data_IF_806840820216
#
_entry.id   IF_806840820216
#
_cell.length_a   1.000
_cell.length_b   1.000
_cell.length_c   1.000
_cell.angle_alpha   90.00
_cell.angle_beta   90.00
_cell.angle_gamma   90.00
#
_symmetry.space_group_name_H-M   'P 1'
#
loop_
_entity.id
_entity.type
_entity.pdbx_description
1 polymer ?
#
# COMPACT_ATOMS: atom_id res chain seq x y z
N UNK A 1 -80.11 -26.10 -18.72
CA UNK A 1 -79.70 -26.16 -20.27
C UNK A 1 -79.15 -25.08 -20.42
N UNK A 2 -77.62 -24.99 -21.44
CA UNK A 2 -77.27 -24.61 -22.81
C UNK A 2 -77.60 -22.92 -22.51
N UNK A 3 -76.14 -22.80 -23.29
CA UNK A 3 -76.15 -21.36 -24.38
C UNK A 3 -76.35 -20.13 -23.81
N UNK A 4 -75.00 -19.06 -23.63
CA UNK A 4 -74.31 -18.28 -24.38
C UNK A 4 -74.60 -17.10 -25.24
N UNK A 5 -73.82 -15.89 -24.61
CA UNK A 5 -73.81 -15.07 -25.96
C UNK A 5 -74.50 -13.87 -25.50
N UNK A 6 -73.66 -12.60 -24.75
CA UNK A 6 -72.54 -11.88 -25.15
C UNK A 6 -72.44 -11.46 -23.97
N UNK A 7 -70.78 -10.87 -24.22
CA UNK A 7 -69.86 -10.27 -25.08
C UNK A 7 -70.17 -9.00 -25.27
N UNK A 8 -69.34 -7.89 -25.19
CA UNK A 8 -68.05 -7.52 -24.72
C UNK A 8 -68.08 -5.73 -24.01
N UNK A 9 -66.88 -5.84 -23.42
CA UNK A 9 -65.87 -4.61 -23.61
C UNK A 9 -65.22 -4.27 -22.17
N UNK A 10 -63.79 -4.74 -21.81
CA UNK A 10 -62.50 -4.16 -22.05
C UNK A 10 -62.77 -3.30 -21.00
N UNK A 11 -61.37 -3.80 -20.55
CA UNK A 11 -60.81 -2.88 -18.96
C UNK A 11 -58.66 -3.57 -18.42
N UNK A 12 -57.97 -3.83 -19.88
CA UNK A 12 -56.92 -4.04 -19.44
C UNK A 12 -55.78 -3.59 -18.63
N UNK A 13 -55.53 -4.02 -17.75
CA UNK A 13 -54.52 -3.73 -16.87
C UNK A 13 -53.45 -5.15 -16.71
N UNK A 14 -52.81 -4.20 -17.72
CA UNK A 14 -51.16 -5.43 -17.79
C UNK A 14 -50.48 -4.65 -17.32
N UNK A 15 -50.65 -5.64 -16.02
CA UNK A 15 -49.24 -5.55 -15.14
C UNK A 15 -48.31 -6.52 -15.38
N UNK A 16 -47.30 -6.49 -16.25
CA UNK A 16 -46.46 -6.89 -16.68
C UNK A 16 -45.48 -7.90 -15.59
N UNK A 17 -45.89 -9.14 -15.14
CA UNK A 17 -44.61 -9.76 -14.40
C UNK A 17 -43.33 -10.00 -15.10
N UNK A 18 -42.57 -8.76 -14.96
CA UNK A 18 -41.16 -9.01 -15.36
C UNK A 18 -40.49 -10.55 -14.38
N UNK A 19 -40.79 -11.41 -15.18
CA UNK A 19 -39.89 -12.48 -14.88
C UNK A 19 -38.91 -12.57 -15.10
N UNK A 20 -37.78 -11.89 -14.15
CA UNK A 20 -36.47 -12.17 -13.73
C UNK A 20 -36.46 -13.69 -14.15
N UNK A 21 -35.12 -13.24 -15.66
CA UNK A 21 -34.89 -14.74 -16.85
C UNK A 21 -34.59 -15.26 -16.06
N UNK A 22 -35.03 -16.79 -16.84
CA UNK A 22 -34.68 -18.29 -16.61
C UNK A 22 -33.17 -18.85 -16.48
N UNK A 23 -32.33 -17.56 -15.52
CA UNK A 23 -31.00 -17.93 -15.45
C UNK A 23 -31.19 -19.73 -14.85
N UNK A 24 -31.15 -20.46 -15.30
CA UNK A 24 -30.38 -21.47 -14.76
C UNK A 24 -29.52 -21.61 -13.66
N UNK A 25 -29.52 -21.86 -12.47
CA UNK A 25 -28.97 -21.67 -11.43
C UNK A 25 -28.33 -22.98 -11.30
N UNK A 26 -27.03 -22.25 -11.63
CA UNK A 26 -25.69 -23.96 -11.87
C UNK A 26 -24.89 -23.22 -10.37
N UNK A 27 -25.42 -24.44 -9.13
CA UNK A 27 -24.80 -24.62 -7.98
C UNK A 27 -23.35 -24.85 -8.46
N UNK A 28 -22.88 -23.92 -7.55
CA UNK A 28 -20.90 -24.20 -7.07
C UNK A 28 -20.72 -25.41 -7.56
N UNK A 29 -19.23 -25.45 -7.38
CA UNK A 29 -18.87 -27.09 -7.22
C UNK A 29 -18.80 -27.45 -6.03
N UNK A 30 -18.65 -28.97 -6.42
CA UNK A 30 -19.01 -29.65 -4.76
C UNK A 30 -17.55 -29.04 -3.41
N UNK A 31 -18.27 -29.04 -2.48
CA UNK A 31 -16.78 -28.87 -1.56
C UNK A 31 -15.84 -29.03 -1.32
N UNK A 32 -14.64 -29.52 -1.35
CA UNK A 32 -13.67 -29.90 -0.94
C UNK A 32 -13.03 -30.16 0.33
N UNK A 33 -14.22 -29.95 1.20
CA UNK A 33 -14.62 -30.57 2.51
C UNK A 33 -13.66 -31.15 3.76
N UNK A 34 -12.99 -32.37 2.60
CA UNK A 34 -12.04 -33.16 3.41
C UNK A 34 -10.59 -33.24 2.71
N UNK A 35 -10.65 -32.36 1.25
CA UNK A 35 -9.58 -32.37 0.85
C UNK A 35 -8.47 -31.31 1.24
N UNK A 36 -7.44 -31.46 0.57
CA UNK A 36 -6.42 -30.06 0.77
C UNK A 36 -7.00 -29.11 1.09
N UNK A 37 -6.57 -27.88 1.88
CA UNK A 37 -6.39 -26.32 1.82
C UNK A 37 -5.46 -25.57 1.85
N UNK A 38 -5.46 -25.28 0.21
CA UNK A 38 -4.08 -24.47 0.19
C UNK A 38 -4.31 -22.60 0.21
N UNK A 39 -3.64 -22.22 0.94
CA UNK A 39 -3.96 -20.69 1.22
C UNK A 39 -3.03 -19.61 1.36
N UNK A 40 -3.40 -18.11 0.85
CA UNK A 40 -2.10 -17.54 0.91
C UNK A 40 -1.77 -16.93 2.83
N UNK A 41 0.13 -17.03 2.74
CA UNK A 41 0.29 -16.18 4.23
C UNK A 41 -0.41 -14.45 4.28
N UNK A 42 -0.65 -14.58 5.27
CA UNK A 42 -1.03 -13.10 5.25
C UNK A 42 0.14 -11.93 5.12
N UNK A 43 -0.36 -10.94 4.23
CA UNK A 43 0.94 -9.72 3.51
C UNK A 43 -0.26 -8.83 3.69
N UNK A 44 0.48 -7.47 3.62
CA UNK A 44 -0.11 -6.47 3.09
C UNK A 44 -0.46 -5.98 2.42
N UNK A 45 -1.68 -5.34 2.85
CA UNK A 45 -2.96 -5.15 1.31
C UNK A 45 -2.86 -4.05 0.77
N UNK A 46 -1.68 -3.13 1.15
CA UNK A 46 -1.32 -1.97 0.53
C UNK A 46 0.88 -2.23 0.19
N UNK A 47 0.94 -1.87 -1.16
CA UNK A 47 2.46 -2.08 -1.05
C UNK A 47 2.75 -0.48 -1.82
N UNK A 48 3.87 0.23 -1.42
CA UNK A 48 4.17 1.38 -2.34
C UNK A 48 5.85 0.74 -2.90
N UNK A 49 5.97 0.66 -3.77
CA UNK A 49 7.02 -0.48 -4.69
C UNK A 49 7.95 0.92 -5.25
N UNK A 50 9.15 0.90 -4.70
CA UNK A 50 10.51 1.74 -5.68
C UNK A 50 10.76 0.87 -7.03
N UNK A 51 11.15 2.45 -7.86
CA UNK A 51 11.36 1.89 -9.25
C UNK A 51 11.94 0.57 -9.66
N UNK A 52 12.91 0.35 -9.02
CA UNK A 52 13.67 -0.87 -9.23
C UNK A 52 13.20 -2.16 -8.84
N UNK A 53 12.14 -1.83 -8.24
CA UNK A 53 11.09 -3.32 -7.97
C UNK A 53 10.73 -3.75 -9.10
N UNK A 54 10.43 -4.75 -9.90
CA UNK A 54 9.93 -5.25 -11.12
C UNK A 54 9.02 -6.05 -10.36
N UNK A 55 9.12 -6.82 -9.69
CA UNK A 55 8.54 -8.35 -9.02
C UNK A 55 7.26 -8.20 -7.35
N UNK A 56 6.70 -9.48 -7.42
CA UNK A 56 6.01 -9.18 -5.94
C UNK A 56 6.27 -10.88 -5.61
N UNK A 57 6.44 -11.35 -4.24
CA UNK A 57 6.39 -12.56 -4.55
C UNK A 57 5.27 -12.75 -3.27
N UNK A 58 4.23 -13.82 -3.60
CA UNK A 58 3.58 -14.23 -2.64
C UNK A 58 3.65 -15.67 -2.14
N UNK A 59 3.48 -15.91 -0.63
CA UNK A 59 3.73 -17.03 -0.42
C UNK A 59 2.44 -17.94 0.01
N UNK A 60 2.65 -19.24 -0.40
CA UNK A 60 1.62 -20.00 -0.56
C UNK A 60 1.76 -21.26 0.93
N UNK A 61 0.94 -21.28 1.39
CA UNK A 61 0.65 -22.73 2.66
C UNK A 61 -0.23 -23.46 2.06
N UNK A 62 -0.06 -24.75 2.48
CA UNK A 62 -1.07 -25.63 3.13
C UNK A 62 -0.83 -26.79 3.75
N UNK A 63 -2.43 -27.31 3.86
CA UNK A 63 -2.85 -28.14 5.78
C UNK A 63 -1.93 -29.51 5.48
N UNK A 64 -1.74 -30.54 4.38
CA UNK A 64 -0.72 -31.52 4.49
C UNK A 64 0.16 -31.40 3.23
N UNK A 65 1.32 -32.24 3.55
CA UNK A 65 2.19 -32.37 2.10
C UNK A 65 2.19 -32.97 1.20
N UNK A 66 2.67 -32.77 -0.03
CA UNK A 66 1.67 -33.50 -1.19
C UNK A 66 2.37 -34.70 -0.96
N UNK A 67 2.15 -36.03 -1.87
CA UNK A 67 3.07 -37.15 -1.53
C UNK A 67 3.69 -37.32 -3.51
N UNK A 68 3.35 -36.49 -3.87
CA UNK A 68 4.39 -36.00 -5.34
C UNK A 68 3.85 -35.09 -5.54
N UNK A 69 4.95 -34.53 -6.60
CA UNK A 69 5.07 -32.98 -6.93
C UNK A 69 3.74 -32.48 -7.69
N UNK A 70 3.40 -31.40 -6.96
CA UNK A 70 2.20 -30.96 -7.50
C UNK A 70 1.83 -29.41 -7.14
N UNK A 71 1.22 -29.04 -8.93
CA UNK A 71 1.07 -27.89 -9.16
C UNK A 71 -0.93 -27.62 -8.89
N UNK A 72 -0.66 -26.48 -8.31
CA UNK A 72 -2.23 -26.27 -7.74
C UNK A 72 -2.28 -24.50 -8.50
N UNK A 73 -4.04 -25.00 -9.14
CA UNK A 73 -3.94 -23.63 -10.33
C UNK A 73 -4.51 -22.64 -9.91
N UNK A 74 -3.76 -21.10 -9.81
CA UNK A 74 -4.23 -20.02 -9.58
C UNK A 74 -4.89 -19.37 -10.57
N UNK A 75 -5.78 -18.95 -10.05
CA UNK A 75 -6.21 -17.72 -10.31
C UNK A 75 -6.04 -15.77 -10.49
N UNK A 76 -5.90 -15.38 -11.48
CA UNK A 76 -5.85 -13.53 -11.54
C UNK A 76 -6.71 -13.01 -12.08
N UNK A 77 -7.16 -12.08 -10.79
CA UNK A 77 -8.19 -10.79 -11.50
C UNK A 77 -7.29 -9.41 -10.94
N UNK A 78 -7.35 -8.85 -12.54
CA UNK A 78 -7.21 -7.11 -12.23
C UNK A 78 -7.58 -6.40 -13.16
N UNK A 79 -8.32 -4.83 -13.34
CA UNK A 79 -8.62 -3.91 -14.07
C UNK A 79 -7.69 -3.87 -15.41
N UNK A 80 -6.49 -4.00 -15.24
CA UNK A 80 -5.48 -4.24 -15.66
C UNK A 80 -4.22 -5.00 -15.57
N UNK A 81 -4.70 -6.39 -16.52
CA UNK A 81 -4.32 -7.65 -16.77
C UNK A 81 -2.55 -7.25 -17.43
N UNK A 82 -2.99 -6.43 -18.39
CA UNK A 82 -1.40 -6.62 -19.01
C UNK A 82 -0.54 -5.60 -18.41
N UNK A 83 -0.40 -5.16 -17.23
CA UNK A 83 0.56 -4.89 -16.19
C UNK A 83 1.41 -5.86 -15.74
N UNK A 84 0.89 -6.92 -15.69
CA UNK A 84 1.46 -7.98 -14.83
C UNK A 84 1.46 -9.35 -15.76
N UNK A 85 2.58 -9.94 -15.50
CA UNK A 85 2.66 -11.34 -15.62
C UNK A 85 2.38 -12.49 -14.59
N UNK A 86 1.66 -13.29 -14.58
CA UNK A 86 1.62 -13.77 -13.25
C UNK A 86 1.41 -15.32 -13.50
N UNK A 87 2.12 -16.12 -12.80
CA UNK A 87 1.97 -17.29 -13.27
C UNK A 87 0.47 -18.10 -12.98
N UNK A 88 0.48 -19.66 -13.95
CA UNK A 88 -0.42 -19.73 -13.82
C UNK A 88 -0.88 -21.27 -12.39
N UNK A 89 0.03 -21.22 -12.08
CA UNK A 89 0.29 -22.18 -11.08
C UNK A 89 1.19 -21.84 -10.05
N UNK A 90 1.36 -22.39 -8.60
CA UNK A 90 1.87 -22.92 -7.47
C UNK A 90 2.46 -24.22 -7.67
N UNK A 91 3.55 -24.36 -7.51
CA UNK A 91 4.74 -25.50 -7.96
C UNK A 91 4.96 -25.60 -5.97
N UNK A 92 4.16 -27.01 -5.51
CA UNK A 92 4.39 -27.37 -4.46
C UNK A 92 5.22 -28.70 -4.22
N UNK A 93 6.83 -29.16 -4.33
CA UNK A 93 7.42 -30.10 -3.95
C UNK A 93 7.00 -30.85 -3.40
N UNK A 94 7.29 -32.58 -3.71
CA UNK A 94 6.92 -33.13 -2.74
C UNK A 94 7.28 -33.35 -1.22
N UNK A 95 6.41 -33.55 -0.58
CA UNK A 95 6.61 -33.52 1.20
C UNK A 95 6.79 -31.96 1.56
N UNK A 96 7.02 -30.73 0.72
CA UNK A 96 6.80 -29.70 0.91
C UNK A 96 5.78 -29.11 0.95
N UNK A 97 4.97 -28.18 2.44
CA UNK A 97 4.21 -27.09 2.48
C UNK A 97 3.60 -26.29 2.47
N UNK A 98 5.11 -25.86 1.43
CA UNK A 98 4.85 -24.10 1.48
C UNK A 98 5.39 -23.68 -0.65
N UNK A 99 5.15 -23.00 -0.70
CA UNK A 99 5.68 -22.87 -2.15
C UNK A 99 5.11 -20.91 -2.20
N UNK A 100 6.09 -20.53 -3.50
CA UNK A 100 6.18 -18.94 -3.44
C UNK A 100 5.73 -18.75 -5.00
N UNK A 101 5.15 -17.32 -5.14
CA UNK A 101 4.65 -17.43 -6.54
C UNK A 101 4.95 -16.06 -6.46
N UNK A 102 5.77 -16.09 -8.00
CA UNK A 102 6.49 -14.59 -8.13
C UNK A 102 5.58 -14.13 -9.39
N UNK A 103 4.80 -12.59 -9.03
CA UNK A 103 4.06 -11.70 -10.17
C UNK A 103 4.93 -10.71 -10.55
N UNK A 104 5.51 -11.01 -11.86
CA UNK A 104 6.80 -9.99 -12.67
C UNK A 104 5.41 -8.37 -12.65
N UNK A 105 6.09 -7.32 -12.84
CA UNK A 105 5.65 -6.50 -13.45
C UNK A 105 6.18 -6.26 -15.10
N UNK A 106 5.33 -5.50 -16.05
CA UNK A 106 5.41 -5.44 -17.25
C UNK A 106 5.62 -4.13 -17.42
N UNK A 107 5.96 -3.31 -18.49
CA UNK A 107 6.43 -2.24 -19.54
C UNK A 107 5.05 -1.62 -19.42
N UNK A 108 3.78 -2.11 -19.23
CA UNK A 108 2.62 -1.55 -18.99
C UNK A 108 2.28 -0.97 -17.53
N UNK A 109 2.97 -0.96 -16.65
CA UNK A 109 2.93 -0.37 -14.87
C UNK A 109 3.02 1.05 -15.49
N UNK A 110 2.54 1.49 -14.97
CA UNK A 110 2.03 3.46 -15.11
C UNK A 110 2.49 3.60 -13.27
N UNK A 111 3.55 5.03 -13.45
CA UNK A 111 4.06 5.15 -12.15
C UNK A 111 2.35 5.94 -11.37
N UNK A 112 2.71 6.06 -10.23
CA UNK A 112 1.83 6.20 -9.48
C UNK A 112 0.21 5.86 -9.57
N UNK A 113 0.29 5.26 -10.06
CA UNK A 113 -1.48 4.42 -10.51
C UNK A 113 -1.57 3.10 -9.62
N UNK A 114 -2.66 3.27 -8.84
CA UNK A 114 -3.62 1.94 -8.32
C UNK A 114 -3.54 0.79 -8.91
N UNK A 115 -3.06 0.19 -8.93
CA UNK A 115 -3.64 -1.48 -9.28
C UNK A 115 -3.73 -2.49 -8.26
N UNK A 116 -5.37 -2.83 -8.12
CA UNK A 116 -5.76 -3.59 -7.20
C UNK A 116 -5.95 -5.11 -7.95
N UNK A 117 -5.08 -5.73 -7.60
CA UNK A 117 -4.80 -7.37 -7.92
C UNK A 117 -5.45 -8.75 -6.48
N UNK A 118 -5.86 -9.53 -7.39
CA UNK A 118 -6.62 -10.43 -6.42
C UNK A 118 -6.04 -11.54 -6.84
N UNK A 119 -5.45 -12.41 -6.36
CA UNK A 119 -4.80 -13.83 -6.51
C UNK A 119 -6.00 -15.00 -5.90
N UNK A 120 -6.24 -15.69 -6.18
CA UNK A 120 -7.12 -16.47 -5.66
C UNK A 120 -6.76 -18.46 -6.14
N UNK A 121 -6.78 -19.31 -4.97
CA UNK A 121 -6.35 -20.50 -5.20
C UNK A 121 -7.65 -21.05 -5.88
N UNK A 122 -7.59 -22.22 -6.92
CA UNK A 122 -8.96 -23.24 -7.53
C UNK A 122 -9.53 -23.62 -6.43
N UNK A 123 -11.10 -23.44 -6.40
CA UNK A 123 -11.87 -24.28 -5.51
C UNK A 123 -11.79 -25.61 -4.92
N UNK A 124 -11.05 -26.57 -6.17
CA UNK A 124 -10.71 -28.29 -5.94
C UNK A 124 -9.85 -28.05 -4.56
N UNK A 125 -8.93 -27.17 -4.55
CA UNK A 125 -7.95 -27.38 -3.42
C UNK A 125 -8.09 -26.39 -2.20
N UNK A 126 -9.68 -25.95 -2.13
CA UNK A 126 -9.76 -25.02 -1.10
C UNK A 126 -10.87 -25.64 -0.04
N UNK A 127 -10.94 -25.26 1.28
CA UNK A 127 -12.01 -25.49 2.19
C UNK A 127 -13.45 -24.42 2.14
N UNK A 128 -13.93 -24.42 1.02
CA UNK A 128 -14.58 -23.53 0.91
C UNK A 128 -16.02 -22.39 2.15
N UNK A 129 -16.59 -24.16 2.79
CA UNK A 129 -17.46 -23.89 3.43
C UNK A 129 -17.13 -24.06 4.95
N UNK A 130 -15.73 -24.20 5.16
CA UNK A 130 -15.60 -24.53 6.43
C UNK A 130 -15.10 -23.10 6.92
N UNK A 131 -15.04 -23.07 8.04
CA UNK A 131 -14.97 -22.15 9.37
C UNK A 131 -13.57 -21.77 9.87
N UNK A 132 -12.85 -20.90 8.84
CA UNK A 132 -11.10 -20.94 8.68
C UNK A 132 -10.86 -19.46 9.20
N UNK A 133 -9.61 -19.41 9.65
CA UNK A 133 -9.08 -18.05 9.93
C UNK A 133 -8.01 -18.08 8.36
N UNK A 134 -7.97 -18.76 7.66
CA UNK A 134 -6.99 -19.09 6.35
C UNK A 134 -7.64 -18.58 4.98
N UNK A 135 -7.14 -17.63 4.31
CA UNK A 135 -8.06 -17.37 3.18
C UNK A 135 -7.06 -17.96 1.79
N UNK A 136 -7.81 -18.43 0.93
CA UNK A 136 -7.85 -18.84 -0.10
C UNK A 136 -7.17 -17.85 -0.96
N UNK A 137 -7.31 -16.55 -1.10
CA UNK A 137 -7.40 -15.66 -1.79
C UNK A 137 -6.89 -14.02 -1.02
N UNK A 138 -6.17 -13.84 -1.79
CA UNK A 138 -5.53 -12.35 -1.37
C UNK A 138 -5.65 -11.13 -2.40
N UNK A 139 -5.62 -10.29 -1.76
CA UNK A 139 -6.53 -8.60 -2.07
C UNK A 139 -5.06 -7.40 -2.35
N UNK A 140 -4.29 -7.13 -2.96
CA UNK A 140 -3.53 -6.42 -2.65
C UNK A 140 -3.63 -5.34 -3.85
N UNK A 141 -3.21 -4.18 -3.31
CA UNK A 141 -3.24 -2.75 -4.07
C UNK A 141 -1.62 -2.55 -4.02
N UNK A 142 -1.47 -2.61 -5.48
CA UNK A 142 -0.07 -2.31 -5.66
C UNK A 142 0.19 -0.49 -6.47
N UNK A 143 1.31 -0.26 -5.92
CA UNK A 143 1.41 1.05 -6.45
C UNK A 143 3.10 1.42 -6.80
N UNK A 144 3.23 1.42 -8.14
CA UNK A 144 5.23 1.36 -8.39
C UNK A 144 5.05 3.48 -7.96
N UNK A 145 6.51 3.21 -7.55
CA UNK A 145 6.86 5.12 -7.59
C UNK A 145 8.10 5.40 -8.89
N UNK A 146 8.28 6.21 -9.00
CA UNK A 146 9.50 6.77 -9.91
C UNK A 146 10.52 7.31 -9.49
N UNK A 147 10.53 7.39 -8.03
CA UNK A 147 11.37 8.32 -7.23
C UNK A 147 13.11 7.82 -7.47
N UNK A 148 13.40 8.53 -8.43
CA UNK A 148 15.09 8.04 -8.28
C UNK A 148 16.12 9.32 -7.42
N UNK A 149 17.10 8.31 -7.06
CA UNK A 149 18.13 9.33 -6.16
C UNK A 149 18.59 10.56 -6.77
N UNK A 150 18.30 11.62 -6.68
CA UNK A 150 18.77 12.58 -7.61
C UNK A 150 20.58 13.02 -6.91
N UNK A 151 20.48 13.27 -5.32
CA UNK A 151 21.66 13.78 -4.65
C UNK A 151 21.81 12.82 -3.17
N UNK A 152 22.67 12.53 -2.63
CA UNK A 152 23.47 11.98 -1.05
C UNK A 152 23.55 13.26 -0.35
N UNK A 153 23.03 13.53 0.88
CA UNK A 153 23.45 14.67 1.56
C UNK A 153 23.10 14.22 3.06
N UNK A 154 23.19 15.14 4.17
CA UNK A 154 23.22 15.08 5.31
C UNK A 154 22.17 15.86 5.84
N UNK A 155 21.26 15.02 6.42
CA UNK A 155 19.81 15.23 7.45
C UNK A 155 20.33 16.17 8.98
N UNK A 156 20.02 16.85 9.33
CA UNK A 156 20.62 17.47 10.66
C UNK A 156 19.00 17.67 11.00
N UNK A 157 18.62 16.64 12.58
CA UNK A 157 17.39 16.79 13.16
C UNK A 157 17.71 17.95 14.04
N UNK A 158 16.99 18.92 14.17
CA UNK A 158 17.26 20.33 15.11
C UNK A 158 16.92 19.53 16.56
N UNK A 159 15.94 18.64 16.56
CA UNK A 159 15.29 18.12 17.78
C UNK A 159 16.72 17.46 18.40
N UNK A 160 17.48 17.28 18.11
CA UNK A 160 18.38 16.47 18.87
C UNK A 160 19.06 16.89 20.28
N UNK A 161 18.88 18.17 20.42
CA UNK A 161 18.82 18.95 21.76
C UNK A 161 17.85 18.21 22.65
N UNK A 162 17.06 17.89 22.53
CA UNK A 162 15.46 17.25 23.48
C UNK A 162 16.26 16.03 24.18
N UNK A 163 16.21 16.30 25.69
CA UNK A 163 16.11 15.21 26.66
C UNK A 163 14.28 14.34 26.37
N UNK A 164 14.19 14.30 25.40
CA UNK A 164 12.73 13.55 25.13
C UNK A 164 13.02 12.18 24.36
N UNK A 165 13.94 11.80 23.63
CA UNK A 165 14.29 10.33 23.07
C UNK A 165 15.90 10.14 23.87
N UNK A 166 16.23 8.99 23.87
CA UNK A 166 17.88 8.73 23.63
C UNK A 166 18.19 8.89 22.36
N UNK A 167 17.93 9.55 21.85
CA UNK A 167 18.30 9.39 20.29
C UNK A 167 20.07 9.55 20.07
N UNK A 168 20.47 8.19 19.94
CA UNK A 168 21.60 7.96 20.04
C UNK A 168 22.47 8.43 18.56
N UNK A 169 23.59 8.75 18.94
CA UNK A 169 24.51 9.44 18.03
C UNK A 169 23.84 9.72 16.58
N UNK A 170 23.32 8.70 16.04
CA UNK A 170 22.64 8.37 15.08
C UNK A 170 21.34 8.98 14.14
N UNK A 171 20.60 9.86 15.15
CA UNK A 171 19.74 10.52 14.97
C UNK A 171 19.78 11.89 14.23
N UNK A 172 20.42 12.48 15.68
CA UNK A 172 20.86 13.95 15.47
C UNK A 172 21.29 14.19 14.43
N UNK A 173 22.61 13.72 12.59
CA UNK A 173 22.52 13.70 12.02
C UNK A 173 22.70 12.21 10.91
N UNK A 174 22.31 12.16 10.09
CA UNK A 174 22.41 10.88 9.17
C UNK A 174 22.24 11.67 7.22
N UNK A 175 23.12 10.46 7.09
CA UNK A 175 23.33 10.76 5.26
C UNK A 175 21.74 10.02 4.99
N UNK A 176 21.28 10.81 4.13
CA UNK A 176 20.18 10.26 3.40
C UNK A 176 20.30 10.82 2.08
N UNK A 177 19.26 10.23 1.32
CA UNK A 177 19.01 10.37 -0.22
C UNK A 177 17.90 11.93 -0.67
N UNK A 178 18.32 12.65 -1.43
CA UNK A 178 17.58 13.63 -2.02
C UNK A 178 16.46 12.58 -3.13
N UNK A 179 15.59 12.01 -3.02
CA UNK A 179 14.93 11.76 -3.93
C UNK A 179 13.85 12.84 -5.20
N UNK A 180 13.53 12.60 -6.19
CA UNK A 180 12.88 13.33 -7.18
C UNK A 180 11.67 12.46 -8.10
N UNK A 181 10.44 12.83 -8.01
CA UNK A 181 9.36 11.97 -8.73
C UNK A 181 9.45 13.42 -10.44
N UNK A 182 9.91 12.93 -11.87
CA UNK A 182 9.42 13.55 -12.75
C UNK A 182 7.90 13.62 -12.52
N UNK A 183 7.30 12.36 -12.55
CA UNK A 183 5.79 12.50 -12.27
C UNK A 183 4.79 13.33 -11.59
N UNK A 184 5.62 13.49 -10.50
CA UNK A 184 4.41 14.19 -9.55
C UNK A 184 5.63 15.99 -9.01
N UNK A 185 6.47 16.07 -10.04
CA UNK A 185 7.30 17.21 -9.85
C UNK A 185 7.77 17.31 -8.51
N UNK A 186 8.20 16.27 -7.86
CA UNK A 186 8.03 16.41 -6.16
C UNK A 186 9.62 15.54 -5.73
N UNK A 187 10.42 16.41 -4.98
CA UNK A 187 10.99 15.64 -3.89
C UNK A 187 10.90 15.43 -2.41
N UNK A 188 11.32 13.81 -2.10
CA UNK A 188 11.25 13.54 -0.77
C UNK A 188 12.54 12.92 -0.48
N UNK A 189 12.89 13.30 0.67
CA UNK A 189 14.21 12.60 1.54
C UNK A 189 13.04 11.86 2.68
N UNK A 190 14.22 10.99 3.36
CA UNK A 190 13.41 9.73 4.45
C UNK A 190 14.48 10.30 5.20
N UNK A 191 14.32 11.22 6.26
CA UNK A 191 15.23 11.79 7.51
C UNK A 191 15.06 10.74 8.74
N UNK A 192 13.81 10.10 8.96
CA UNK A 192 13.51 9.17 10.36
C UNK A 192 13.90 8.21 9.87
N UNK A 193 14.14 7.51 9.05
CA UNK A 193 14.08 5.99 8.16
C UNK A 193 12.34 5.32 8.09
N UNK A 194 12.34 4.13 7.69
CA UNK A 194 11.19 3.42 7.89
C UNK A 194 10.21 3.92 6.56
N UNK A 195 10.91 4.64 5.49
CA UNK A 195 9.56 5.10 4.53
C UNK A 195 8.67 6.08 4.81
N UNK A 196 9.49 7.17 6.20
CA UNK A 196 8.76 8.06 6.51
C UNK A 196 9.24 9.44 5.86
N UNK A 197 9.11 9.97 5.08
CA UNK A 197 9.14 10.64 4.03
C UNK A 197 8.59 11.71 4.77
N UNK A 198 9.27 13.32 4.32
CA UNK A 198 9.42 14.61 4.15
C UNK A 198 8.77 14.46 2.77
N UNK A 199 7.96 14.87 2.27
CA UNK A 199 7.67 15.07 0.58
C UNK A 199 7.45 16.83 0.31
N UNK A 200 8.23 17.17 -0.71
CA UNK A 200 7.94 18.89 -1.05
C UNK A 200 8.23 19.16 -2.32
N UNK A 201 7.86 20.33 -2.56
CA UNK A 201 7.94 21.01 -3.74
C UNK A 201 9.17 21.99 -3.32
N UNK A 202 9.71 22.71 -4.61
CA UNK A 202 10.14 24.13 -4.46
C UNK A 202 9.98 25.02 -5.47
N UNK A 203 9.47 25.93 -4.76
CA UNK A 203 8.91 27.21 -5.85
C UNK A 203 9.85 28.40 -6.18
N UNK A 204 10.81 27.74 -7.51
CA UNK A 204 11.58 28.54 -7.65
C UNK A 204 10.68 29.95 -7.80
N UNK A 205 9.66 30.15 -8.39
CA UNK A 205 9.84 31.05 -9.18
C UNK A 205 9.22 32.33 -8.13
N UNK A 206 9.35 31.94 -6.68
CA UNK A 206 9.03 33.14 -5.57
C UNK A 206 10.69 32.81 -4.96
N UNK A 207 11.89 32.85 -5.84
CA UNK A 207 12.60 32.92 -5.01
C UNK A 207 13.36 34.24 -4.91
N UNK A 208 13.55 34.67 -4.00
CA UNK A 208 14.22 36.01 -3.07
C UNK A 208 15.57 35.68 -2.12
N UNK A 209 16.07 36.88 -2.58
CA UNK A 209 17.78 36.79 -2.47
C UNK A 209 18.11 35.00 -2.32
N UNK A 210 18.23 34.43 -3.06
CA UNK A 210 18.64 32.82 -3.07
C UNK A 210 18.09 32.16 -2.65
N UNK A 211 16.86 32.19 -1.81
CA UNK A 211 15.67 31.34 -0.99
C UNK A 211 14.66 31.54 -2.15
N UNK A 212 14.60 29.97 -2.15
CA UNK A 212 13.45 29.64 -2.23
C UNK A 212 12.17 28.92 -1.52
N UNK A 213 11.24 29.64 -1.48
CA UNK A 213 10.03 28.80 -0.41
C UNK A 213 9.71 27.38 -0.61
N UNK A 214 9.51 26.43 0.04
CA UNK A 214 9.00 24.90 -0.05
C UNK A 214 7.37 25.04 0.27
N UNK A 215 6.59 24.15 -0.81
CA UNK A 215 5.52 23.61 -0.63
C UNK A 215 5.61 21.74 -0.20
N UNK A 216 5.14 21.44 1.59
CA UNK A 216 5.35 20.28 1.66
C UNK A 216 3.93 19.60 1.39
N UNK A 217 4.06 18.69 1.58
CA UNK A 217 2.70 17.65 1.14
C UNK A 217 1.61 17.54 2.76
N UNK A 218 2.47 17.69 3.48
CA UNK A 218 1.53 17.52 4.52
C UNK A 218 2.09 18.29 5.79
N UNK A 219 0.98 18.88 6.53
CA UNK A 219 1.98 19.17 8.01
C UNK A 219 2.27 18.73 9.32
N UNK A 220 1.87 17.54 9.27
CA UNK A 220 2.07 16.86 10.39
C UNK A 220 2.61 15.33 10.03
N UNK A 221 4.14 15.27 10.28
CA UNK A 221 4.87 14.10 9.64
C UNK A 221 4.87 12.87 10.99
N UNK A 222 4.79 11.72 11.05
CA UNK A 222 5.11 10.83 11.90
C UNK A 222 6.73 10.15 11.90
N UNK A 223 7.17 10.60 12.72
CA UNK A 223 8.98 10.04 13.15
C UNK A 223 9.19 8.39 12.84
N UNK A 224 7.79 8.23 13.87
CA UNK A 224 7.97 6.47 13.94
C UNK A 224 9.34 6.04 15.06
N UNK A 225 9.18 7.17 15.85
CA UNK A 225 10.10 7.18 17.11
C UNK A 225 9.52 7.44 18.32
N UNK A 226 9.38 6.51 18.99
CA UNK A 226 8.86 6.49 20.35
C UNK A 226 9.34 6.84 21.65
N UNK A 227 8.70 7.59 22.40
CA UNK A 227 8.88 7.84 23.54
C UNK A 227 8.03 7.78 24.69
N UNK A 228 8.58 7.18 25.63
CA UNK A 228 8.07 6.47 26.78
C UNK A 228 7.68 7.43 27.69
N UNK A 229 6.39 8.30 27.65
CA UNK A 229 5.49 9.03 28.92
C UNK A 229 5.19 8.49 29.98
N UNK A 230 5.68 8.69 30.88
CA UNK A 230 5.94 8.47 32.76
C UNK A 230 4.64 8.78 33.08
N UNK A 231 3.75 9.93 32.51
CA UNK A 231 2.76 10.67 32.64
C UNK A 231 1.08 9.84 32.53
N UNK A 232 1.26 9.46 31.35
CA UNK A 232 0.88 8.28 30.21
C UNK A 232 0.85 6.54 30.73
N UNK A 233 1.89 6.31 31.08
CA UNK A 233 2.23 5.34 31.46
C UNK A 233 2.54 4.08 30.20
N UNK A 234 2.90 4.90 29.11
CA UNK A 234 2.84 4.42 27.54
C UNK A 234 3.65 4.61 26.44
N UNK A 235 4.23 4.17 25.84
CA UNK A 235 4.99 4.48 24.41
C UNK A 235 4.51 5.21 23.44
N UNK A 236 4.42 6.51 23.02
CA UNK A 236 3.78 7.18 22.56
C UNK A 236 4.83 7.92 21.25
N UNK A 237 3.99 8.20 19.98
CA UNK A 237 5.03 8.47 18.70
C UNK A 237 5.52 10.15 18.84
N UNK A 238 6.31 9.91 18.62
CA UNK A 238 6.68 11.31 18.05
C UNK A 238 6.60 11.94 17.00
N UNK A 239 6.25 13.20 17.12
CA UNK A 239 5.37 13.72 15.39
C UNK A 239 6.35 15.04 15.83
N UNK A 240 6.39 15.40 14.04
CA UNK A 240 7.28 16.81 13.61
C UNK A 240 6.05 17.57 13.20
N UNK A 241 5.69 18.98 13.04
CA UNK A 241 4.70 19.80 13.31
C UNK A 241 5.05 20.65 12.15
N UNK A 242 5.08 21.40 11.19
CA UNK A 242 5.45 22.36 10.31
C UNK A 242 5.04 23.58 10.88
N UNK A 243 6.22 24.20 11.86
CA UNK A 243 6.04 25.91 12.51
C UNK A 243 6.12 27.13 12.16
N UNK A 244 6.42 26.81 10.66
CA UNK A 244 7.05 27.73 10.38
C UNK A 244 7.43 27.47 8.22
N UNK A 245 8.02 29.03 7.57
CA UNK A 245 7.66 28.72 6.18
C UNK A 245 9.22 28.08 6.15
N UNK A 246 8.87 26.62 5.07
CA UNK A 246 9.86 25.93 5.15
C UNK A 246 10.90 26.49 3.40
N UNK A 247 12.18 26.60 3.68
CA UNK A 247 12.92 26.86 2.53
C UNK A 247 14.09 26.65 1.85
N UNK A 248 14.47 26.58 0.42
CA UNK A 248 15.57 26.08 0.25
C UNK A 248 16.57 27.48 -0.18
N UNK A 249 17.77 27.40 0.24
CA UNK A 249 18.80 27.76 -0.03
C UNK A 249 19.95 27.59 -1.25
N UNK A 250 19.61 28.52 -2.02
CA UNK A 250 20.59 27.62 -3.51
C UNK A 250 21.79 27.80 -3.46
N UNK A 251 22.47 29.12 -2.70
CA UNK A 251 24.14 29.29 -2.55
C UNK A 251 24.49 28.02 -1.39
N UNK A 252 24.05 27.59 -0.69
CA UNK A 252 24.42 26.66 0.39
C UNK A 252 23.73 25.37 -0.05
N UNK A 253 22.72 25.35 -0.70
CA UNK A 253 22.19 23.72 -1.58
C UNK A 253 21.84 23.17 -0.31
N UNK A 254 20.99 24.14 0.29
CA UNK A 254 20.49 23.86 1.81
C UNK A 254 19.06 23.81 1.80
N UNK A 255 18.22 23.02 2.36
CA UNK A 255 16.86 22.79 2.66
C UNK A 255 16.23 22.86 4.04
N UNK A 256 15.71 23.83 4.44
CA UNK A 256 15.14 23.95 5.40
C UNK A 256 13.56 23.19 5.82
N UNK A 257 13.66 22.96 6.91
CA UNK A 257 12.31 22.12 7.65
C UNK A 257 12.10 22.48 9.03
N UNK A 258 11.11 24.07 9.39
CA UNK A 258 10.89 24.44 10.31
C UNK A 258 9.90 23.30 11.41
N UNK A 259 9.69 22.41 11.96
CA UNK A 259 9.09 22.08 12.71
C UNK A 259 9.07 22.08 14.46
N UNK A 260 8.11 21.86 14.81
CA UNK A 260 7.43 21.79 16.19
C UNK A 260 7.19 20.24 16.69
N UNK A 261 8.22 19.54 17.22
CA UNK A 261 8.45 18.20 17.58
C UNK A 261 7.37 18.11 19.33
N UNK A 262 6.96 16.80 19.14
CA UNK A 262 5.69 16.73 20.47
C UNK A 262 5.25 15.23 20.30
N UNK A 263 4.45 14.91 20.91
CA UNK A 263 3.55 13.72 21.26
C UNK A 263 2.30 14.53 22.55
N UNK A 264 0.95 13.30 22.11
CA UNK A 264 -0.03 13.65 22.39
C UNK A 264 -0.34 15.33 22.73
N UNK A 265 -0.34 16.09 21.97
CA UNK A 265 -0.33 17.30 22.03
C UNK A 265 0.48 18.17 22.96
N UNK A 266 1.37 17.34 23.18
CA UNK A 266 2.74 18.11 24.23
C UNK A 266 3.80 18.50 23.32
N UNK A 267 4.33 20.14 22.99
CA UNK A 267 4.78 20.95 22.22
C UNK A 267 6.48 20.57 23.09
N UNK A 268 7.32 19.97 22.65
CA UNK A 268 8.78 19.89 22.83
C UNK A 268 9.69 21.40 22.46
N UNK A 269 9.66 21.98 21.42
CA UNK A 269 9.71 23.21 21.39
C UNK A 269 10.14 22.71 19.79
N UNK A 270 10.20 24.11 18.80
CA UNK A 270 10.88 24.77 17.70
C UNK A 270 11.88 24.63 17.45
N UNK A 271 11.83 23.84 15.75
CA UNK A 271 13.68 23.71 15.41
C UNK A 271 13.61 23.90 13.73
N UNK A 272 14.88 23.89 13.38
CA UNK A 272 15.16 23.99 11.51
C UNK A 272 15.71 22.41 11.73
N UNK A 273 15.42 21.54 10.99
CA UNK A 273 15.48 20.86 10.71
C UNK A 273 16.54 21.02 9.22
N UNK A 274 17.80 20.08 8.36
CA UNK A 274 18.50 20.76 7.38
C UNK A 274 18.69 19.46 6.67
N UNK A 275 18.74 19.69 5.37
CA UNK A 275 19.27 18.78 4.21
C UNK A 275 20.25 19.56 3.73
N UNK A 276 21.62 19.07 3.40
CA UNK A 276 22.18 19.83 2.58
C UNK A 276 23.43 18.99 1.83
N UNK A 277 23.47 19.28 0.50
CA UNK A 277 24.58 18.54 -0.14
C UNK A 277 25.64 19.23 -1.10
#
# INVERSE_FOLDING_TARGET
>A
MNFSRYVLYLGTVSLLAVSCGDGKYTPGDESNYLGVNVYFEETEPYRSLPLDVYEITFRLERDDAPREDENVPLHFSCAFPEAFDVPEYAFFPRGEMTSEVTVYFTDKIEDFKEYRLSLYVDEAYTQQYIQQTTYPRIDVTIVREDYEVLRTGRYICGAAALDLVDWGEDVISRTVDLEYSRTLDAYRIDPWGNGKYIRFTVDEDNEENGIAPLNLDARIYTTGDMYYSSEDGADVEVIATVSGTPTFENRRRTYTFPFTYGYLGKDAGDYNDTFSY
#
